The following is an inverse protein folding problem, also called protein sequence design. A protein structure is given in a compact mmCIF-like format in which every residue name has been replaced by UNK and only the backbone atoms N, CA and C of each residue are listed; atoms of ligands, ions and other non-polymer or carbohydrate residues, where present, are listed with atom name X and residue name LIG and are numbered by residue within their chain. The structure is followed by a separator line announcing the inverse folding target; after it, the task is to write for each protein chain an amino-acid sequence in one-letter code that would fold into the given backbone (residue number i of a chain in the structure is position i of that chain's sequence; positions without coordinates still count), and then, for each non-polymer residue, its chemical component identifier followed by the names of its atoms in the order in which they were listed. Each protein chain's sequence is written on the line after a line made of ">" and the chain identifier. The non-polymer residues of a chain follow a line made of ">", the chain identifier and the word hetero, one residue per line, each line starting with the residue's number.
data_IF_225051080076
#
_entry.id   IF_225051080076
#
_cell.length_a   1.000
_cell.length_b   1.000
_cell.length_c   1.000
_cell.angle_alpha   90.00
_cell.angle_beta   90.00
_cell.angle_gamma   90.00
#
_symmetry.space_group_name_H-M   'P 1'
#
loop_
_entity.id
_entity.type
_entity.pdbx_description
1 polymer ?
#
# COMPACT_ATOMS: atom_id res chain seq x y z
N UNK A 1 -13.06 8.82 23.37
CA UNK A 1 -12.87 8.36 22.32
C UNK A 1 -12.34 7.03 21.83
N UNK A 2 -12.84 6.66 20.90
CA UNK A 2 -12.60 4.92 20.57
C UNK A 2 -11.07 5.38 19.80
N UNK A 3 -10.15 4.61 20.16
CA UNK A 3 -9.32 4.16 18.97
C UNK A 3 -9.64 3.30 17.49
N UNK A 4 -9.28 3.82 16.72
CA UNK A 4 -9.21 3.11 14.98
C UNK A 4 -9.01 1.48 15.33
N UNK A 5 -10.19 1.01 14.98
CA UNK A 5 -10.74 -0.40 15.87
C UNK A 5 -10.03 -1.11 14.18
N UNK A 6 -8.49 -1.58 13.68
CA UNK A 6 -8.75 -2.57 12.32
C UNK A 6 -8.49 -3.96 13.48
N UNK A 7 -8.75 -4.67 12.59
CA UNK A 7 -8.99 -6.04 13.33
C UNK A 7 -7.48 -6.99 12.30
N UNK A 8 -7.31 -8.17 13.08
CA UNK A 8 -6.07 -8.95 12.76
C UNK A 8 -6.16 -9.42 11.76
N UNK A 9 -7.30 -9.45 10.93
CA UNK A 9 -7.77 -9.97 9.78
C UNK A 9 -6.89 -9.37 8.83
N UNK A 10 -7.08 -7.88 8.85
CA UNK A 10 -6.47 -6.94 7.93
C UNK A 10 -4.76 -6.97 7.82
N UNK A 11 -4.56 -6.97 9.21
CA UNK A 11 -2.74 -6.99 8.85
C UNK A 11 -2.37 -8.16 8.55
N UNK A 12 -2.94 -9.75 8.80
CA UNK A 12 -2.42 -10.55 8.18
C UNK A 12 -2.49 -10.42 6.63
N UNK A 13 -3.18 -9.90 5.72
CA UNK A 13 -4.20 -9.34 4.63
C UNK A 13 -2.75 -8.52 3.76
N UNK A 14 -2.18 -7.49 4.65
CA UNK A 14 -1.14 -6.47 4.33
C UNK A 14 -0.22 -7.16 4.20
N UNK A 15 0.38 -7.83 5.48
CA UNK A 15 1.57 -8.48 5.24
C UNK A 15 1.74 -9.62 4.24
N UNK A 16 0.41 -10.01 3.67
CA UNK A 16 0.72 -11.20 2.62
C UNK A 16 0.64 -10.00 1.63
N UNK A 17 -0.17 -8.74 0.96
CA UNK A 17 0.51 -8.30 0.15
C UNK A 17 1.52 -7.74 -0.43
N UNK A 18 2.21 -7.24 0.79
CA UNK A 18 3.69 -6.58 0.80
C UNK A 18 4.80 -7.86 0.25
N UNK A 19 4.64 -9.77 1.34
CA UNK A 19 4.93 -11.04 0.36
C UNK A 19 4.96 -10.53 -0.82
N UNK A 20 3.77 -10.34 -1.46
CA UNK A 20 3.89 -10.37 -2.74
C UNK A 20 4.55 -9.21 -4.06
N UNK A 21 5.13 -8.67 -3.33
CA UNK A 21 5.93 -7.13 -3.98
C UNK A 21 7.03 -8.51 -5.00
N UNK A 22 7.36 -7.76 -6.08
CA UNK A 22 8.22 -8.59 -6.97
C UNK A 22 8.76 -7.43 -7.61
N UNK A 23 10.36 -8.21 -8.05
CA UNK A 23 11.24 -7.62 -8.40
C UNK A 23 12.01 -7.85 -10.11
N UNK A 24 11.27 -7.16 -10.90
CA UNK A 24 11.27 -7.53 -12.33
C UNK A 24 12.74 -7.59 -12.91
N UNK A 25 13.18 -8.35 -13.90
CA UNK A 25 14.48 -8.02 -13.81
C UNK A 25 15.09 -6.59 -14.77
N UNK A 26 13.96 -5.46 -15.15
CA UNK A 26 14.70 -4.24 -15.42
C UNK A 26 15.02 -3.36 -14.03
N UNK A 27 14.64 -4.30 -12.67
CA UNK A 27 14.97 -3.50 -11.61
C UNK A 27 13.00 -2.76 -11.01
N UNK A 28 12.23 -2.71 -11.88
CA UNK A 28 11.15 -2.31 -11.60
C UNK A 28 10.51 -3.17 -10.12
N UNK A 29 10.36 -2.29 -9.26
CA UNK A 29 9.79 -2.58 -7.94
C UNK A 29 8.13 -3.37 -8.35
N UNK A 30 7.15 -3.93 -8.28
CA UNK A 30 6.11 -4.35 -8.34
C UNK A 30 4.88 -4.69 -7.00
N UNK A 31 3.96 -4.54 -6.98
CA UNK A 31 3.25 -5.29 -5.44
C UNK A 31 1.51 -5.53 -6.51
N UNK A 32 1.36 -6.93 -5.46
CA UNK A 32 -0.04 -7.57 -5.67
C UNK A 32 -1.17 -6.88 -5.10
N UNK A 33 -1.71 -6.93 -6.28
CA UNK A 33 -2.66 -5.65 -6.22
C UNK A 33 -4.32 -6.37 -5.41
N UNK A 34 -4.27 -7.83 -5.28
CA UNK A 34 -5.31 -8.40 -4.81
C UNK A 34 -5.75 -8.29 -3.25
N UNK A 35 -4.23 -8.41 -2.57
CA UNK A 35 -4.62 -8.48 -1.06
C UNK A 35 -4.35 -6.80 -0.49
N UNK A 36 -4.01 -5.93 -1.53
CA UNK A 36 -3.61 -4.41 -1.51
C UNK A 36 -5.14 -4.64 -0.99
N UNK A 37 -6.45 -4.70 -1.83
CA UNK A 37 -7.75 -4.48 -2.31
C UNK A 37 -8.29 -4.97 -0.77
N UNK A 38 -7.88 -6.21 -0.48
CA UNK A 38 -8.80 -6.80 1.17
C UNK A 38 -8.18 -5.51 1.80
N UNK A 39 -6.20 -5.77 2.34
CA UNK A 39 -6.19 -5.12 3.40
C UNK A 39 -6.21 -3.34 3.71
N UNK A 40 -6.88 -2.67 2.26
CA UNK A 40 -7.46 -1.67 2.21
C UNK A 40 -9.23 -1.88 2.83
N UNK A 41 -9.96 -2.89 3.05
CA UNK A 41 -11.13 -3.47 2.73
C UNK A 41 -11.68 -2.99 2.00
N UNK A 42 -11.71 -3.47 0.82
CA UNK A 42 -12.03 -3.85 -0.54
C UNK A 42 -12.04 -5.15 -0.77
N UNK A 43 -12.51 -5.38 -2.02
CA UNK A 43 -13.14 -6.75 -2.83
C UNK A 43 -11.32 -6.97 -3.58
N UNK A 44 -11.05 -8.15 -3.55
CA UNK A 44 -9.97 -8.58 -4.21
C UNK A 44 -10.04 -7.95 -5.12
N UNK A 45 -10.86 -7.71 -5.99
CA UNK A 45 -11.02 -7.59 -7.14
C UNK A 45 -11.24 -5.99 -7.46
N UNK A 46 -10.93 -5.07 -6.68
CA UNK A 46 -11.64 -3.65 -6.68
C UNK A 46 -10.57 -2.73 -7.04
N UNK A 47 -9.49 -3.04 -7.43
CA UNK A 47 -8.67 -1.87 -7.94
C UNK A 47 -8.13 -2.63 -9.42
N UNK A 48 -8.42 -4.23 -9.39
CA UNK A 48 -8.79 -4.57 -10.88
C UNK A 48 -9.58 -3.78 -12.03
N UNK A 49 -10.84 -3.76 -11.40
CA UNK A 49 -11.93 -3.55 -11.45
C UNK A 49 -11.93 -1.59 -11.80
N UNK A 50 -11.43 -0.58 -10.92
CA UNK A 50 -11.04 0.59 -11.14
C UNK A 50 -9.93 0.68 -11.87
N UNK A 51 -9.26 0.35 -12.08
CA UNK A 51 -8.49 0.50 -14.04
C UNK A 51 -8.57 0.19 -14.45
N UNK A 52 -9.70 -0.24 -14.93
CA UNK A 52 -10.39 -0.85 -16.37
C UNK A 52 -11.31 -0.20 -16.95
N UNK A 53 -12.22 0.12 -15.78
CA UNK A 53 -13.55 1.34 -16.07
C UNK A 53 -13.13 2.64 -16.06
N UNK A 54 -13.48 3.41 -17.18
CA UNK A 54 -13.34 4.96 -16.70
C UNK A 54 -14.31 5.59 -16.11
N UNK A 55 -13.84 5.97 -14.82
CA UNK A 55 -14.45 6.71 -14.11
C UNK A 55 -13.83 8.24 -13.62
N UNK A 56 -14.57 9.04 -13.28
CA UNK A 56 -14.49 10.43 -12.93
C UNK A 56 -12.85 10.56 -11.59
N UNK A 57 -12.93 9.40 -10.96
CA UNK A 57 -11.89 9.31 -10.14
C UNK A 57 -10.59 8.45 -10.53
N UNK A 58 -10.79 7.45 -12.23
CA UNK A 58 -9.81 7.12 -12.45
C UNK A 58 -8.84 8.09 -13.51
N UNK A 59 -9.98 9.40 -13.96
CA UNK A 59 -9.65 10.45 -14.57
C UNK A 59 -8.79 10.77 -13.69
N UNK A 60 -8.84 11.55 -12.32
CA UNK A 60 -8.34 12.37 -11.12
C UNK A 60 -6.94 11.62 -10.61
N UNK A 61 -7.01 10.33 -10.76
CA UNK A 61 -5.86 9.43 -10.67
C UNK A 61 -4.99 10.00 -11.67
N UNK A 62 -5.46 9.69 -13.15
CA UNK A 62 -4.56 10.02 -14.17
C UNK A 62 -3.95 10.83 -14.17
N UNK A 63 -4.33 12.18 -13.82
CA UNK A 63 -4.29 13.76 -14.02
C UNK A 63 -2.54 13.79 -12.87
N UNK A 64 -2.41 12.69 -11.96
CA UNK A 64 -1.37 12.58 -10.65
C UNK A 64 -0.48 12.22 -11.70
N UNK A 65 -0.68 11.42 -13.03
CA UNK A 65 0.14 10.49 -13.82
C UNK A 65 0.24 9.20 -13.85
N UNK A 66 -0.90 8.69 -12.79
CA UNK A 66 -1.61 7.06 -12.37
C UNK A 66 -1.33 6.20 -13.98
N UNK A 67 -0.45 5.53 -13.88
CA UNK A 67 -0.82 4.50 -15.59
C UNK A 67 -1.71 3.87 -15.39
N UNK A 68 -2.14 3.21 -14.16
CA UNK A 68 -2.86 1.83 -13.87
C UNK A 68 -2.25 0.56 -14.68
N UNK A 69 -0.74 0.67 -15.13
CA UNK A 69 -0.40 -0.41 -16.13
C UNK A 69 -0.24 -1.36 -15.07
N UNK A 70 -0.71 -2.59 -15.12
CA UNK A 70 -1.34 -3.89 -14.63
C UNK A 70 -0.61 -5.07 -15.19
N UNK A 71 0.70 -5.58 -14.77
CA UNK A 71 1.11 -7.09 -15.06
C UNK A 71 1.08 -8.07 -14.29
N UNK A 72 0.74 -9.13 -15.54
CA UNK A 72 0.94 -10.43 -15.16
C UNK A 72 2.27 -10.97 -14.29
N UNK A 73 2.71 -11.48 -13.32
CA UNK A 73 4.07 -11.79 -12.80
C UNK A 73 3.39 -13.52 -11.74
N UNK A 74 4.81 -13.85 -12.85
CA UNK A 74 5.02 -15.69 -12.24
C UNK A 74 5.61 -15.52 -11.01
N UNK A 75 4.61 -15.55 -9.62
CA UNK A 75 5.67 -16.05 -8.63
C UNK A 75 6.21 -17.41 -9.00
N UNK A 76 7.86 -17.19 -8.49
CA UNK A 76 7.88 -19.06 -8.48
C UNK A 76 8.42 -19.15 -6.67
N UNK A 77 7.00 -19.58 -6.14
CA UNK A 77 7.14 -20.45 -4.63
C UNK A 77 8.69 -21.19 -4.52
N UNK A 78 9.15 -20.74 -3.08
CA UNK A 78 10.56 -21.13 -2.81
C UNK A 78 10.35 -22.77 -2.36
N UNK A 79 9.20 -23.43 -2.66
CA UNK A 79 9.43 -25.13 -2.47
C UNK A 79 8.65 -26.13 -3.84
N UNK A 80 9.71 -26.57 -3.57
CA UNK A 80 10.07 -27.04 -5.10
C UNK A 80 8.97 -28.20 -6.22
N UNK A 81 7.71 -28.01 -5.56
CA UNK A 81 5.88 -28.40 -5.98
C UNK A 81 5.53 -27.26 -6.01
N UNK A 82 5.27 -25.94 -5.83
CA UNK A 82 4.00 -25.65 -6.08
C UNK A 82 3.70 -24.78 -7.26
N UNK A 83 2.60 -24.89 -7.45
CA UNK A 83 1.67 -24.21 -8.66
C UNK A 83 2.11 -22.88 -9.06
N UNK A 84 2.26 -22.48 -10.37
CA UNK A 84 2.72 -21.52 -11.10
C UNK A 84 1.83 -20.39 -10.73
N UNK A 85 1.41 -19.52 -9.47
CA UNK A 85 1.02 -18.89 -9.08
C UNK A 85 1.10 -16.88 -10.13
N UNK A 86 0.61 -16.93 -10.83
CA UNK A 86 0.07 -15.82 -11.34
C UNK A 86 -0.74 -14.57 -10.44
N UNK A 87 0.18 -13.47 -10.09
CA UNK A 87 0.04 -12.65 -9.56
C UNK A 87 -0.10 -11.35 -10.19
N UNK A 88 -1.71 -10.33 -10.12
CA UNK A 88 -1.52 -9.20 -10.91
C UNK A 88 -1.05 -8.13 -10.09
N UNK A 89 -0.19 -7.49 -10.69
CA UNK A 89 1.07 -6.17 -9.79
C UNK A 89 0.65 -5.18 -10.49
N UNK A 90 0.82 -4.15 -9.81
CA UNK A 90 0.83 -2.44 -9.73
C UNK A 90 2.32 -2.31 -9.35
N UNK A 91 2.95 -1.25 -11.11
CA UNK A 91 4.43 -0.46 -9.91
C UNK A 91 4.22 0.03 -9.15
N UNK A 92 5.06 0.23 -8.39
CA UNK A 92 4.99 0.50 -7.07
C UNK A 92 4.87 2.48 -6.78
N UNK A 93 5.17 3.62 -7.90
CA UNK A 93 4.69 4.34 -8.15
C UNK A 93 3.37 4.48 -8.05
N UNK A 94 2.15 3.92 -9.06
CA UNK A 94 1.00 3.57 -9.20
C UNK A 94 0.32 3.42 -7.72
N UNK A 95 0.78 2.07 -7.24
CA UNK A 95 0.43 1.98 -5.73
C UNK A 95 0.66 2.43 -4.67
N UNK A 96 1.81 3.82 -4.42
CA UNK A 96 1.75 4.68 -3.84
C UNK A 96 0.84 5.85 -3.92
N UNK A 97 0.37 6.33 -5.16
CA UNK A 97 -0.39 7.27 -5.88
C UNK A 97 -1.98 6.71 -5.54
N UNK A 98 -2.41 5.84 -5.62
CA UNK A 98 -3.60 5.00 -5.40
C UNK A 98 -4.00 4.60 -3.64
N UNK A 99 -2.49 4.35 -2.75
CA UNK A 99 -2.96 4.21 -1.32
C UNK A 99 -3.09 5.73 -1.04
N UNK A 100 -2.58 6.87 -1.52
CA UNK A 100 -2.55 8.57 -1.14
C UNK A 100 -4.25 8.58 -1.81
N UNK A 101 -4.43 8.31 -3.14
CA UNK A 101 -5.94 8.73 -3.01
C UNK A 101 -7.03 8.03 -2.07
N UNK A 102 -7.12 6.96 -1.73
CA UNK A 102 -7.85 6.32 -0.72
C UNK A 102 -7.56 7.29 0.58
N UNK A 103 -6.18 7.40 0.88
CA UNK A 103 -6.06 8.40 2.19
C UNK A 103 -7.12 9.35 2.06
N UNK A 104 -6.49 10.28 1.32
CA UNK A 104 -6.98 11.53 1.12
C UNK A 104 -8.70 12.04 0.99
N UNK A 105 -9.22 11.56 -0.58
CA UNK A 105 -9.75 11.24 -1.26
C UNK A 105 -11.09 10.73 -0.59
N UNK A 106 -10.97 9.28 0.07
CA UNK A 106 -11.80 8.41 1.07
C UNK A 106 -11.94 8.88 2.37
N UNK A 107 -10.63 9.22 2.84
CA UNK A 107 -10.65 9.44 3.84
C UNK A 107 -10.43 7.69 4.77
N UNK A 108 -10.15 6.92 3.70
CA UNK A 108 -10.19 5.45 4.28
C UNK A 108 -8.67 5.33 5.04
N UNK A 109 -8.83 5.01 6.59
CA UNK A 109 -8.15 4.61 7.63
C UNK A 109 -6.84 4.30 7.46
N UNK A 110 -7.18 2.66 6.46
CA UNK A 110 -6.34 2.42 6.76
C UNK A 110 -5.18 2.29 5.94
N UNK A 111 -5.58 3.01 4.63
CA UNK A 111 -4.84 3.64 3.53
C UNK A 111 -3.89 5.03 4.07
N UNK A 112 -4.01 5.87 5.08
CA UNK A 112 -3.60 6.57 6.09
C UNK A 112 -2.79 5.95 7.08
N UNK A 113 -3.28 4.87 7.42
CA UNK A 113 -2.28 4.42 8.65
C UNK A 113 -1.16 3.49 7.38
N UNK A 114 -1.14 2.97 6.51
CA UNK A 114 -0.28 2.42 5.99
C UNK A 114 0.42 3.71 5.19
N UNK A 115 0.28 4.63 5.32
CA UNK A 115 1.21 5.78 4.39
C UNK A 115 1.99 6.42 5.33
N UNK A 116 1.61 6.46 6.97
CA UNK A 116 2.22 7.07 8.12
C UNK A 116 3.44 5.78 7.85
N UNK A 117 3.40 4.89 8.11
CA UNK A 117 4.01 3.64 8.46
C UNK A 117 5.14 3.63 7.10
N UNK A 118 4.58 4.19 5.78
CA UNK A 118 5.84 4.35 4.59
C UNK A 118 6.85 5.44 5.19
N UNK A 119 6.31 6.45 5.19
CA UNK A 119 6.98 7.96 5.73
C UNK A 119 7.85 7.49 6.80
N UNK A 120 7.48 7.03 7.74
CA UNK A 120 8.29 6.40 8.75
C UNK A 120 9.56 5.64 8.83
N UNK A 121 9.38 4.67 7.48
CA UNK A 121 10.31 3.46 7.44
C UNK A 121 10.92 3.78 6.07
N UNK A 122 9.78 4.70 5.42
CA UNK A 122 10.34 4.44 3.95
C UNK A 122 9.88 3.37 3.05
N UNK A 123 9.51 3.30 1.80
CA UNK A 123 8.56 2.24 1.43
C UNK A 123 9.38 1.37 0.53
N UNK A 124 10.47 2.14 -0.08
CA UNK A 124 12.10 1.21 -0.87
C UNK A 124 12.84 0.23 0.33
N UNK A 125 12.76 0.72 1.13
CA UNK A 125 13.63 -0.30 3.19
C UNK A 125 12.39 -1.76 3.42
N UNK A 126 11.49 -0.86 2.96
CA UNK A 126 10.15 -2.36 3.17
C UNK A 126 10.25 -3.17 2.07
N UNK A 127 10.43 -2.70 1.22
CA UNK A 127 10.48 -3.85 -0.26
C UNK A 127 12.10 -4.69 -0.26
N UNK A 128 13.03 -3.95 0.34
CA UNK A 128 14.07 -4.35 0.54
C UNK A 128 13.99 -4.84 1.75
N UNK A 129 13.46 -5.09 2.02
CA UNK A 129 13.89 -6.20 3.57
C UNK A 129 12.67 -7.57 3.15
N UNK A 130 11.92 -6.92 2.61
CA UNK A 130 10.93 -7.83 1.91
C UNK A 130 11.70 -9.31 0.65
N UNK A 131 12.04 -8.49 -0.28
CA UNK A 131 12.75 -8.69 -0.88
C UNK A 131 14.09 -9.45 -0.14
N UNK A 132 15.07 -9.23 0.90
CA UNK A 132 15.81 -9.95 0.84
C UNK A 132 15.66 -11.06 2.13
N UNK A 133 14.17 -11.52 2.13
CA UNK A 133 14.10 -12.56 2.96
C UNK A 133 14.20 -11.65 4.51
N UNK A 134 13.95 -10.85 4.74
CA UNK A 134 14.03 -10.20 5.63
C UNK A 134 12.86 -9.83 6.89
N UNK A 135 13.04 -10.26 7.99
CA UNK A 135 11.50 -10.07 8.26
C UNK A 135 10.83 -8.64 8.40
N UNK A 136 9.86 -8.49 8.39
CA UNK A 136 9.04 -7.55 7.57
C UNK A 136 8.14 -6.99 9.07
N UNK A 137 8.30 -7.83 9.87
CA UNK A 137 6.99 -8.02 11.19
C UNK A 137 6.96 -6.46 12.00
N UNK A 138 7.89 -5.47 12.01
CA UNK A 138 8.53 -4.29 12.44
C UNK A 138 7.01 -3.53 12.11
N UNK A 139 6.55 -3.69 11.01
CA UNK A 139 5.73 -3.23 9.57
C UNK A 139 4.26 -3.18 11.00
N UNK A 140 3.86 -4.19 11.30
CA UNK A 140 2.52 -4.87 12.32
C UNK A 140 2.75 -4.19 13.70
N UNK A 141 3.96 -3.87 13.87
CA UNK A 141 3.86 -2.92 15.25
C UNK A 141 3.98 -1.46 14.91
N UNK A 142 4.22 -0.91 14.37
CA UNK A 142 3.88 0.51 13.35
C UNK A 142 2.81 0.60 12.91
N UNK A 143 1.73 -0.57 12.40
CA UNK A 143 0.37 -0.21 12.18
C UNK A 143 -0.52 -0.53 13.20
N UNK A 144 -0.01 -1.66 13.97
CA UNK A 144 -0.56 -1.45 15.66
C UNK A 144 -0.66 -0.13 16.51
N UNK A 145 0.69 0.81 16.29
CA UNK A 145 1.04 1.85 16.83
C UNK A 145 0.05 2.81 16.25
N UNK A 146 -0.12 3.20 14.85
CA UNK A 146 -1.01 4.26 14.41
C UNK A 146 -2.37 3.69 14.21
N UNK A 147 -3.09 2.34 14.59
CA UNK A 147 -4.29 2.18 14.49
C UNK A 147 -5.02 2.56 15.72
N UNK A 148 -3.99 2.92 17.32
CA UNK A 148 -4.16 2.96 17.87
C UNK A 148 -4.48 4.44 19.02
N UNK A 149 -3.90 5.32 17.42
CA UNK A 149 -4.14 7.09 17.69
C UNK A 149 -5.26 7.33 17.54
N UNK A 150 -5.53 8.43 18.18
CA UNK A 150 -6.75 9.41 18.52
C UNK A 150 -7.08 10.11 16.81
N UNK A 151 -8.35 11.02 17.13
CA UNK A 151 -8.37 11.92 15.41
C UNK A 151 -7.32 12.64 16.04
N UNK A 152 -7.34 13.40 16.85
CA UNK A 152 -6.43 14.64 17.35
C UNK A 152 -4.75 14.29 17.15
N UNK A 153 -4.69 13.29 17.49
CA UNK A 153 -2.95 12.70 17.41
C UNK A 153 -2.57 12.50 15.83
N UNK A 154 -3.51 11.94 15.20
CA UNK A 154 -3.37 12.00 13.58
C UNK A 154 -3.58 13.21 13.05
N UNK A 155 -4.55 14.18 13.05
CA UNK A 155 -4.58 15.57 12.92
C UNK A 155 -3.32 16.29 13.19
N UNK A 156 -2.57 16.23 14.20
CA UNK A 156 -1.72 16.62 14.79
C UNK A 156 -0.46 16.59 14.10
N UNK A 157 0.01 14.84 13.38
CA UNK A 157 1.07 14.30 12.64
C UNK A 157 0.80 14.67 11.31
N UNK A 158 -0.41 15.17 10.86
CA UNK A 158 -0.94 15.35 9.38
C UNK A 158 -0.11 16.80 9.50
N UNK A 159 -0.90 17.86 10.38
CA UNK A 159 -0.28 18.86 10.19
C UNK A 159 1.11 19.42 10.44
N UNK A 160 2.02 18.83 10.92
CA UNK A 160 3.50 18.41 11.21
C UNK A 160 3.97 18.12 9.74
N UNK A 161 3.66 17.20 9.20
CA UNK A 161 4.11 16.98 8.48
C UNK A 161 3.66 17.78 7.08
N UNK A 162 2.52 18.43 7.21
CA UNK A 162 1.98 19.46 5.78
C UNK A 162 2.94 20.26 5.99
N UNK A 163 3.46 21.02 7.46
CA UNK A 163 4.13 22.14 7.63
C UNK A 163 5.53 21.26 7.01
N UNK A 164 5.89 20.55 7.14
CA UNK A 164 7.61 20.19 6.71
C UNK A 164 7.40 20.43 5.42
N UNK A 165 6.77 19.78 4.46
CA UNK A 165 6.55 19.51 3.28
C UNK A 165 6.37 20.80 2.45
N UNK A 166 5.96 22.16 3.35
CA UNK A 166 5.76 23.39 3.03
C UNK A 166 7.04 24.20 2.88
N UNK A 167 7.75 23.43 3.89
CA UNK A 167 9.24 24.13 4.25
C UNK A 167 9.99 24.00 3.27
N UNK A 168 9.90 22.33 2.63
CA UNK A 168 10.62 22.35 1.73
C UNK A 168 10.44 22.76 0.59
N UNK A 169 9.32 23.55 0.09
CA UNK A 169 9.04 24.13 -1.09
C UNK A 169 9.35 25.77 -1.25
N UNK A 170 9.96 26.48 0.64
CA UNK A 170 10.31 27.78 0.85
C UNK A 170 11.48 27.61 0.64
#
# INVERSE_FOLDING_TARGET
>A
MHPFNIDQVHYTTLRHSIRTAIALSNGEKRIGIENIGIALGHSKQFFFKRTQRESKELKNLKQTGFSGQQVWVKIIGGDSNQELFRAKTLGLRDFVKLVTYEATVYRNMKAIILLAVFAETGIEKILEDAFSGRSIDFILDKIVHYSQWTYEELEEVLAYNRAEVRALYH
#
